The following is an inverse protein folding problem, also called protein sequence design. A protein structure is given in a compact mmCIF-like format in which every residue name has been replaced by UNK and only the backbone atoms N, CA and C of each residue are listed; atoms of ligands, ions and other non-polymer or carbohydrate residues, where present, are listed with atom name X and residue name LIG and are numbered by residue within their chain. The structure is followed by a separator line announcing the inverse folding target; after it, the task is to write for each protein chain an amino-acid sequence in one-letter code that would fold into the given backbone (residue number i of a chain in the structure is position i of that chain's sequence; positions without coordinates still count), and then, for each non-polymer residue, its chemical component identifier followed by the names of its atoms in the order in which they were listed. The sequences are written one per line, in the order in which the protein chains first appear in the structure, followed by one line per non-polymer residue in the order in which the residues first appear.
data_IF_555584403326
#
_entry.id   IF_555584403326
#
_cell.length_a   1.000
_cell.length_b   1.000
_cell.length_c   1.000
_cell.angle_alpha   90.00
_cell.angle_beta   90.00
_cell.angle_gamma   90.00
#
_symmetry.space_group_name_H-M   'P 1'
#
loop_
_entity.id
_entity.type
_entity.pdbx_description
1 polymer ?
#
# COMPACT_ATOMS: atom_id res chain seq x y z
N UNK A 1 13.38 -0.99 -8.29
CA UNK A 1 12.23 -0.71 -7.55
C UNK A 1 11.21 -1.72 -7.86
N UNK A 2 10.31 -1.64 -9.32
CA UNK A 2 9.07 -2.33 -9.41
C UNK A 2 9.31 -3.85 -9.39
N UNK A 3 10.02 -3.81 -9.84
CA UNK A 3 10.78 -5.76 -9.88
C UNK A 3 10.24 -6.23 -8.83
N UNK A 4 11.05 -5.39 -7.46
CA UNK A 4 11.12 -5.88 -6.28
C UNK A 4 9.84 -5.59 -5.57
N UNK A 5 9.13 -4.37 -5.49
CA UNK A 5 7.80 -4.45 -5.61
C UNK A 5 6.88 -5.65 -5.76
N UNK A 6 7.16 -5.78 -7.23
CA UNK A 6 6.63 -7.74 -7.77
C UNK A 6 6.90 -8.56 -6.80
N UNK A 7 8.37 -8.71 -6.78
CA UNK A 7 8.75 -9.86 -6.11
C UNK A 7 8.06 -9.52 -4.53
N UNK A 8 7.97 -9.11 -3.72
CA UNK A 8 7.16 -8.71 -2.27
C UNK A 8 5.82 -8.70 -2.66
N UNK A 9 5.22 -8.23 -3.80
CA UNK A 9 3.41 -8.36 -3.64
C UNK A 9 3.30 -9.87 -3.76
N UNK A 10 4.23 -11.39 -4.69
CA UNK A 10 3.99 -12.23 -5.00
C UNK A 10 4.25 -12.98 -3.75
N UNK A 11 5.50 -12.31 -2.92
CA UNK A 11 5.70 -13.27 -1.81
C UNK A 11 4.38 -13.30 -0.71
N UNK A 12 4.11 -11.75 -0.30
CA UNK A 12 2.78 -11.60 0.30
C UNK A 12 1.47 -12.43 0.22
N UNK A 13 1.49 -12.32 -1.10
CA UNK A 13 0.07 -13.10 -1.42
C UNK A 13 0.50 -14.69 -1.36
N UNK A 14 1.38 -15.57 -1.19
CA UNK A 14 1.81 -16.83 -0.97
C UNK A 14 1.88 -17.02 0.33
N UNK A 15 2.14 -15.56 1.41
CA UNK A 15 1.74 -15.62 2.86
C UNK A 15 0.60 -15.68 3.69
N UNK A 16 -0.60 -15.37 2.62
CA UNK A 16 -1.93 -14.88 3.04
C UNK A 16 -2.30 -13.78 2.65
N UNK A 17 -1.63 -12.43 2.05
CA UNK A 17 -2.06 -11.41 1.77
C UNK A 17 -1.74 -10.31 2.51
N UNK A 18 -1.84 -9.30 2.36
CA UNK A 18 -1.67 -8.09 3.26
C UNK A 18 -2.15 -7.62 4.18
N UNK A 19 -1.49 -7.30 5.91
CA UNK A 19 -2.08 -6.86 6.62
C UNK A 19 -2.57 -5.76 6.31
N UNK A 20 -3.81 -5.45 7.63
CA UNK A 20 -4.16 -4.51 7.58
C UNK A 20 -3.37 -3.22 7.61
N UNK A 21 -3.71 -2.37 7.23
CA UNK A 21 -2.80 -0.96 6.83
C UNK A 21 -2.11 -0.68 8.61
N UNK A 22 -3.27 -0.44 9.06
CA UNK A 22 -2.82 0.03 10.90
C UNK A 22 -1.70 -0.90 11.64
N UNK A 23 -2.34 -2.27 11.21
CA UNK A 23 -1.38 -3.56 11.63
C UNK A 23 0.22 -3.52 11.07
N UNK A 24 0.02 -2.80 9.39
CA UNK A 24 1.44 -2.78 8.78
C UNK A 24 2.27 -1.57 9.27
N UNK A 25 1.85 -0.44 9.82
CA UNK A 25 2.48 0.22 10.45
C UNK A 25 3.09 0.07 11.74
N UNK A 26 2.02 -0.81 12.46
CA UNK A 26 2.67 -1.21 13.71
C UNK A 26 3.88 -2.10 14.13
N UNK A 27 3.55 -3.03 12.41
CA UNK A 27 5.05 -3.84 12.00
C UNK A 27 6.46 -2.59 11.39
N UNK A 28 6.29 -1.64 10.91
CA UNK A 28 6.93 -0.50 10.56
C UNK A 28 7.56 -0.42 11.90
N UNK A 29 7.00 0.71 13.07
CA UNK A 29 7.82 1.20 13.71
C UNK A 29 8.00 0.35 14.88
N UNK A 30 7.40 -1.42 14.76
CA UNK A 30 8.49 -2.14 15.48
C UNK A 30 10.20 -2.70 14.98
N UNK A 31 10.15 -2.82 13.41
CA UNK A 31 11.05 -2.66 12.92
C UNK A 31 12.43 -1.74 13.22
N UNK A 32 11.51 -0.28 13.00
CA UNK A 32 12.48 1.00 13.60
C UNK A 32 12.92 0.80 14.78
N UNK A 33 12.23 0.36 15.85
CA UNK A 33 12.64 -0.19 17.27
C UNK A 33 13.50 -0.96 16.93
N UNK A 34 13.55 -1.99 16.41
CA UNK A 34 14.66 -2.87 16.36
C UNK A 34 16.02 -2.65 15.88
N UNK A 35 16.13 -1.47 14.78
CA UNK A 35 17.18 -0.94 14.39
C UNK A 35 18.07 -0.06 14.97
N UNK A 36 17.26 0.63 15.77
CA UNK A 36 17.85 1.42 17.17
C UNK A 36 18.31 0.35 17.95
N UNK A 37 17.77 -0.56 18.43
CA UNK A 37 17.78 -1.71 19.26
C UNK A 37 19.75 -2.00 18.43
N UNK A 38 19.49 -2.61 17.86
CA UNK A 38 20.79 -3.14 16.60
C UNK A 38 22.04 -2.21 16.81
N UNK A 39 21.79 -0.63 16.51
CA UNK A 39 22.57 0.31 16.79
C UNK A 39 22.90 0.67 18.41
N UNK A 40 22.33 0.46 18.89
CA UNK A 40 22.71 0.66 20.67
C UNK A 40 23.52 -0.59 20.90
N UNK A 41 23.13 -1.80 20.42
CA UNK A 41 23.97 -2.98 21.16
C UNK A 41 25.21 -3.58 20.25
N UNK A 42 25.46 -2.75 19.56
CA UNK A 42 26.36 -2.60 18.41
C UNK A 42 26.34 -4.16 17.27
N UNK A 43 24.83 -4.38 17.32
CA UNK A 43 25.11 -5.65 16.69
C UNK A 43 24.33 -5.59 15.03
N UNK A 44 25.93 -5.79 14.33
CA UNK A 44 25.89 -5.81 12.79
C UNK A 44 24.94 -6.63 12.21
N UNK A 45 24.87 -7.94 12.91
CA UNK A 45 24.26 -9.32 11.94
C UNK A 45 22.69 -8.52 12.33
N UNK A 46 22.23 -8.21 13.41
CA UNK A 46 21.06 -8.21 13.56
C UNK A 46 20.62 -6.05 12.74
N UNK A 47 21.36 -5.42 12.78
CA UNK A 47 21.13 -4.06 11.98
C UNK A 47 20.83 -4.47 10.29
N UNK A 48 21.56 -5.59 9.93
CA UNK A 48 21.35 -5.83 8.49
C UNK A 48 19.97 -6.38 8.49
N UNK A 49 19.58 -7.35 9.23
CA UNK A 49 18.37 -7.90 9.18
C UNK A 49 17.28 -6.95 9.29
N UNK A 50 17.81 -5.99 10.23
CA UNK A 50 16.21 -5.15 10.49
C UNK A 50 15.85 -3.58 9.45
N UNK A 51 17.56 -3.56 9.29
CA UNK A 51 17.26 -2.47 7.69
C UNK A 51 16.59 -3.36 6.53
N UNK A 52 16.98 -4.79 6.49
CA UNK A 52 15.95 -5.25 5.55
C UNK A 52 14.36 -5.50 5.36
N UNK A 53 13.96 -5.46 6.86
CA UNK A 53 12.86 -5.88 7.10
C UNK A 53 11.84 -4.53 7.29
N UNK A 54 12.64 -3.45 7.78
CA UNK A 54 12.26 -2.16 7.25
C UNK A 54 11.71 -1.70 5.81
N UNK A 55 12.35 -2.30 5.11
CA UNK A 55 12.77 -1.90 3.66
C UNK A 55 11.42 -2.76 2.77
N UNK A 56 11.51 -3.93 3.47
CA UNK A 56 10.29 -4.72 2.99
C UNK A 56 8.70 -4.47 3.46
N UNK A 57 8.70 -3.83 4.58
CA UNK A 57 7.62 -3.34 5.13
C UNK A 57 7.11 -2.13 4.84
N UNK A 58 8.17 -0.88 4.37
CA UNK A 58 7.78 -0.04 4.03
C UNK A 58 7.38 -0.28 2.37
N UNK A 59 7.83 -0.97 1.99
CA UNK A 59 7.33 -1.38 0.36
C UNK A 59 6.05 -2.65 0.54
N UNK A 60 5.76 -2.91 1.35
CA UNK A 60 4.25 -3.67 1.38
C UNK A 60 3.43 -2.04 1.72
N UNK A 61 3.34 -0.98 2.48
CA UNK A 61 2.59 -0.46 2.39
C UNK A 61 2.29 0.08 1.53
N UNK A 62 4.01 0.54 0.72
CA UNK A 62 3.37 1.17 -0.72
C UNK A 62 2.53 0.31 -1.40
N UNK A 63 3.08 -1.01 -1.53
CA UNK A 63 1.84 -1.78 -2.66
C UNK A 63 0.38 -1.46 -2.37
N UNK A 64 -0.25 -1.51 -1.11
CA UNK A 64 -1.49 -1.34 -0.65
C UNK A 64 -2.28 -0.08 -1.04
N UNK A 65 -1.84 0.88 -0.84
CA UNK A 65 -2.07 2.19 -1.83
C UNK A 65 -1.64 2.18 -2.96
N UNK A 66 -1.37 1.07 -4.20
CA UNK A 66 -0.76 0.68 -5.38
C UNK A 66 0.37 2.31 -5.06
N UNK A 67 1.16 2.23 -4.69
CA UNK A 67 2.05 3.36 -4.74
C UNK A 67 3.37 2.94 -5.72
N UNK A 68 3.55 3.45 -7.06
CA UNK A 68 5.03 3.16 -7.58
C UNK A 68 6.55 3.94 -7.13
N UNK A 69 7.22 3.22 -6.37
CA UNK A 69 8.33 3.60 -5.48
C UNK A 69 9.46 4.08 -6.57
N UNK A 70 9.89 5.25 -6.13
CA UNK A 70 11.31 5.34 -7.04
C UNK A 70 12.37 5.33 -6.66
N UNK A 71 13.75 4.69 -6.99
CA UNK A 71 14.72 4.23 -6.57
C UNK A 71 15.46 5.23 -5.76
N UNK A 72 15.41 4.77 -4.52
CA UNK A 72 16.03 5.51 -3.46
C UNK A 72 17.40 5.47 -3.19
N UNK A 73 18.30 4.68 -3.70
CA UNK A 73 19.57 3.98 -3.52
C UNK A 73 20.66 5.38 -3.82
N UNK A 74 20.21 6.16 -5.07
CA UNK A 74 21.33 7.18 -5.31
C UNK A 74 21.23 8.78 -4.66
N UNK A 75 21.13 8.58 -3.40
CA UNK A 75 21.37 9.64 -2.65
C UNK A 75 23.21 9.81 -2.74
N UNK A 76 23.34 10.82 -2.91
CA UNK A 76 24.83 12.00 -2.86
C UNK A 76 25.05 12.16 -1.36
N UNK A 77 25.34 11.96 -0.55
CA UNK A 77 26.36 12.73 1.08
C UNK A 77 26.64 11.46 1.83
N UNK A 78 27.84 11.62 2.42
CA UNK A 78 27.94 10.96 3.70
C UNK A 78 27.11 11.66 4.50
N UNK A 79 26.12 10.73 5.32
CA UNK A 79 25.84 11.03 6.53
C UNK A 79 25.94 9.81 7.46
N UNK A 80 26.36 10.52 8.75
CA UNK A 80 26.66 9.32 9.94
C UNK A 80 25.20 8.93 10.48
N UNK A 81 25.56 7.42 10.38
CA UNK A 81 24.23 6.84 11.02
C UNK A 81 23.14 7.12 11.63
N UNK A 82 24.00 7.69 12.81
CA UNK A 82 22.88 8.18 13.67
C UNK A 82 21.83 9.43 13.45
N UNK A 83 22.32 10.56 12.39
CA UNK A 83 21.44 11.31 11.18
C UNK A 83 20.36 10.58 10.50
N UNK A 84 20.88 9.06 9.81
CA UNK A 84 20.52 8.41 8.89
C UNK A 84 19.14 7.65 9.87
N UNK A 85 19.52 6.98 11.21
CA UNK A 85 18.06 6.76 12.47
C UNK A 85 17.56 7.48 12.79
N UNK A 86 18.01 8.89 13.02
CA UNK A 86 16.76 9.79 13.02
C UNK A 86 16.41 10.21 12.12
N UNK A 87 16.17 10.27 10.87
CA UNK A 87 15.42 10.93 9.73
C UNK A 87 14.73 9.18 9.79
N UNK A 88 15.08 8.23 9.59
CA UNK A 88 13.93 6.82 9.61
C UNK A 88 13.03 6.84 10.57
N UNK A 89 13.18 7.10 12.13
CA UNK A 89 12.05 7.20 12.73
C UNK A 89 11.45 8.95 12.69
N UNK A 90 11.88 10.07 12.29
CA UNK A 90 10.72 11.05 11.55
C UNK A 90 10.33 10.45 10.49
N UNK A 91 10.64 9.82 9.49
CA UNK A 91 10.10 9.62 8.13
C UNK A 91 9.05 8.49 8.81
N UNK A 92 9.17 7.30 9.20
CA UNK A 92 8.17 5.85 10.13
C UNK A 92 6.90 7.17 10.77
N UNK A 93 7.33 7.85 11.74
CA UNK A 93 6.30 8.88 12.36
C UNK A 93 5.25 9.80 11.37
N UNK A 94 5.88 10.63 10.15
CA UNK A 94 5.12 11.04 9.18
C UNK A 94 4.48 9.67 8.23
N UNK A 95 4.82 8.91 8.42
CA UNK A 95 3.99 7.47 8.02
C UNK A 95 2.98 7.25 8.39
N UNK A 96 3.05 6.94 10.24
CA UNK A 96 1.84 7.30 10.87
C UNK A 96 1.38 7.98 11.09
N UNK A 97 1.46 9.36 10.97
CA UNK A 97 1.00 10.26 11.03
C UNK A 97 -0.62 10.51 9.54
N UNK A 98 0.02 10.18 8.44
CA UNK A 98 -0.32 10.14 7.00
C UNK A 98 -1.48 8.62 7.43
N UNK A 99 -0.81 7.50 7.33
CA UNK A 99 -1.91 6.32 7.81
C UNK A 99 -2.73 6.27 8.74
N UNK A 100 -2.83 7.10 10.31
CA UNK A 100 -4.11 7.70 11.06
C UNK A 100 -5.00 8.44 9.90
N UNK A 101 -4.16 9.05 9.48
CA UNK A 101 -5.10 10.56 8.81
C UNK A 101 -5.83 9.58 7.69
N UNK A 102 -5.48 8.64 7.14
CA UNK A 102 -6.35 8.00 5.97
C UNK A 102 -7.15 6.63 6.62
N UNK A 103 -6.91 5.39 7.52
CA UNK A 103 -7.54 4.66 8.23
C UNK A 103 -7.64 4.86 9.73
N UNK A 104 -7.34 6.19 10.66
CA UNK A 104 -7.90 6.40 11.60
C UNK A 104 -8.55 6.93 12.13
N UNK A 105 -9.16 7.40 13.33
CA UNK A 105 -10.19 7.92 13.79
C UNK A 105 -9.36 9.85 13.72
N UNK A 106 -8.79 9.72 13.56
CA UNK A 106 -7.91 11.32 13.67
C UNK A 106 -7.79 12.04 12.34
N UNK A 107 -8.56 12.78 11.73
CA UNK A 107 -8.58 14.01 10.56
C UNK A 107 -7.48 14.68 10.94
N UNK A 108 -6.85 15.02 9.74
CA UNK A 108 -5.49 16.14 9.51
C UNK A 108 -6.12 17.70 10.02
N UNK A 109 -5.46 18.16 10.54
CA UNK A 109 -5.84 19.73 10.54
C UNK A 109 -6.24 20.73 9.33
N UNK A 110 -6.71 21.13 9.08
CA UNK A 110 -7.26 22.12 7.73
C UNK A 110 -5.58 22.45 7.85
N UNK A 111 -5.21 23.29 8.31
CA UNK A 111 -3.37 23.88 7.86
C UNK A 111 -2.67 23.02 7.79
N UNK A 112 -2.67 21.23 8.11
CA UNK A 112 -1.64 20.41 7.57
C UNK A 112 -1.81 20.40 6.13
N UNK A 113 -0.93 20.76 5.23
CA UNK A 113 -0.03 19.98 4.28
C UNK A 113 0.52 18.63 4.59
N UNK A 114 0.51 17.39 4.74
CA UNK A 114 0.31 16.34 4.58
C UNK A 114 1.26 15.93 3.43
N UNK A 115 2.47 15.88 3.16
CA UNK A 115 3.11 14.98 1.49
C UNK A 115 2.08 13.79 1.60
N UNK A 116 2.26 13.39 0.20
CA UNK A 116 1.74 11.90 -0.23
C UNK A 116 2.07 10.69 1.19
N UNK A 117 1.58 9.69 1.02
CA UNK A 117 2.40 8.41 1.73
C UNK A 117 3.40 8.21 1.15
N UNK A 118 3.48 8.41 -0.42
CA UNK A 118 4.62 7.90 -1.55
C UNK A 118 6.48 8.30 -0.70
N UNK A 119 5.78 9.86 -0.67
CA UNK A 119 6.96 10.64 0.12
C UNK A 119 7.46 10.05 0.95
N UNK A 120 6.32 9.88 1.96
CA UNK A 120 6.93 9.76 2.95
C UNK A 120 7.54 7.85 3.39
N UNK A 121 7.24 7.32 2.60
CA UNK A 121 7.74 6.38 2.60
C UNK A 121 8.82 5.73 1.65
N UNK A 122 9.38 7.02 0.74
CA UNK A 122 10.37 7.01 -0.05
C UNK A 122 11.44 7.63 0.89
N UNK A 123 10.89 8.25 1.82
CA UNK A 123 11.45 9.08 3.09
C UNK A 123 12.40 8.11 4.16
N UNK A 124 11.88 7.09 4.30
CA UNK A 124 11.96 5.53 5.10
C UNK A 124 12.85 5.01 4.39
N UNK A 125 12.55 4.48 2.93
CA UNK A 125 13.60 3.96 2.40
C UNK A 125 15.14 4.47 1.71
N UNK A 126 15.27 6.01 1.86
CA UNK A 126 16.21 6.37 1.61
C UNK A 126 17.08 6.44 2.99
N UNK A 127 16.78 6.36 4.11
CA UNK A 127 17.34 6.19 5.44
C UNK A 127 17.89 4.96 5.69
N UNK A 128 16.67 4.11 5.10
CA UNK A 128 17.20 2.61 4.78
C UNK A 128 18.59 2.40 4.31
N UNK A 129 18.38 3.29 3.06
CA UNK A 129 19.58 3.16 1.98
C UNK A 129 20.97 3.58 2.49
N UNK A 130 20.62 4.95 3.52
CA UNK A 130 21.46 5.63 3.85
C UNK A 130 22.29 5.03 5.15
N UNK A 131 21.91 4.46 5.86
CA UNK A 131 22.70 3.21 6.94
C UNK A 131 23.08 2.13 6.59
N UNK A 132 22.84 1.18 5.29
CA UNK A 132 23.33 0.11 4.61
C UNK A 132 24.26 0.80 3.60
N UNK A 133 24.46 1.70 3.73
CA UNK A 133 25.60 2.43 2.81
C UNK A 133 26.76 2.31 3.94
N UNK A 134 26.82 3.04 5.07
CA UNK A 134 27.94 3.44 5.61
C UNK A 134 28.08 2.00 6.50
N UNK A 135 27.30 0.71 6.58
CA UNK A 135 27.65 -0.48 6.84
C UNK A 135 28.41 -1.27 5.87
N UNK A 136 28.56 -0.81 4.25
CA UNK A 136 29.03 -1.47 3.26
C UNK A 136 27.87 -2.36 3.07
N UNK A 137 26.04 -2.16 3.20
CA UNK A 137 25.67 -3.18 2.99
C UNK A 137 25.34 -3.07 1.40
N UNK A 138 25.10 -4.05 0.57
CA UNK A 138 24.41 -4.02 -0.52
C UNK A 138 22.77 -4.47 -0.50
N UNK A 139 22.18 -4.27 0.02
CA UNK A 139 20.88 -4.26 -0.06
C UNK A 139 19.84 -4.72 -1.32
N UNK A 140 20.09 -4.60 -2.14
CA UNK A 140 19.54 -5.19 -3.19
C UNK A 140 20.16 -6.38 -3.78
N UNK A 141 21.51 -6.90 -2.88
CA UNK A 141 21.59 -8.45 -2.81
C UNK A 141 21.38 -9.08 -2.46
N UNK A 142 20.67 -8.86 -1.04
CA UNK A 142 20.37 -9.52 0.65
C UNK A 142 18.98 -9.19 0.15
N UNK A 143 18.19 -8.65 -0.54
CA UNK A 143 16.62 -8.70 -0.11
C UNK A 143 16.20 -9.81 -0.95
N UNK A 144 16.89 -10.53 -2.13
CA UNK A 144 16.59 -11.65 -2.54
C UNK A 144 16.35 -12.55 -1.96
N UNK A 145 17.42 -13.15 -0.89
CA UNK A 145 17.86 -14.17 0.17
C UNK A 145 16.60 -14.40 1.42
N UNK A 146 16.65 -12.81 1.90
CA UNK A 146 15.50 -12.58 2.74
C UNK A 146 14.21 -13.22 2.21
N UNK A 147 13.52 -12.48 1.06
CA UNK A 147 12.26 -13.27 0.12
C UNK A 147 12.05 -14.32 0.48
N UNK A 148 13.33 -15.14 -0.30
CA UNK A 148 13.01 -16.40 0.01
C UNK A 148 12.96 -17.15 1.20
N UNK A 149 13.67 -17.05 2.21
CA UNK A 149 13.41 -17.40 3.68
C UNK A 149 11.99 -17.17 4.45
N UNK A 150 11.58 -15.71 4.01
CA UNK A 150 10.63 -15.21 4.90
C UNK A 150 9.61 -16.41 4.20
N UNK A 151 9.36 -16.34 2.71
CA UNK A 151 8.00 -17.17 2.24
C UNK A 151 8.34 -18.27 2.61
N UNK A 152 9.03 -19.43 3.12
CA UNK A 152 9.72 -20.52 3.53
C UNK A 152 8.83 -20.71 4.52
N UNK A 153 9.36 -19.41 6.05
CA UNK A 153 9.25 -19.32 7.36
C UNK A 153 8.11 -19.30 7.62
N UNK A 154 7.29 -18.61 6.88
CA UNK A 154 5.98 -17.78 7.70
C UNK A 154 4.55 -18.19 6.89
N UNK A 155 5.27 -19.24 6.04
CA UNK A 155 3.98 -19.78 4.95
C UNK A 155 2.82 -20.46 6.00
N UNK A 156 1.45 -19.90 6.08
CA UNK A 156 0.23 -20.77 7.00
C UNK A 156 0.54 -20.12 8.47
N UNK A 157 1.10 -18.90 8.56
CA UNK A 157 1.21 -18.05 10.08
C UNK A 157 0.33 -16.64 10.02
N UNK A 158 -0.13 -16.48 8.62
CA UNK A 158 -0.99 -15.47 8.94
C UNK A 158 -2.36 -15.88 8.22
N UNK A 159 -3.83 -14.57 8.65
CA UNK A 159 -5.19 -14.88 8.24
C UNK A 159 -4.99 -14.58 6.92
N UNK A 160 -6.05 -14.82 5.68
CA UNK A 160 -5.99 -14.06 4.73
C UNK A 160 -7.32 -12.88 5.01
N UNK A 161 -6.26 -11.72 4.80
CA UNK A 161 -6.98 -10.58 4.97
C UNK A 161 -7.71 -9.70 3.63
N UNK A 162 -8.69 -9.49 3.16
CA UNK A 162 -8.85 -8.40 2.09
C UNK A 162 -8.35 -7.45 2.03
N UNK A 163 -7.75 -6.88 1.07
CA UNK A 163 -7.35 -6.05 0.67
C UNK A 163 -7.03 -5.07 -0.86
N UNK A 164 -7.90 -4.02 -1.08
CA UNK A 164 -8.37 -3.31 -2.25
C UNK A 164 -7.00 -4.09 -3.78
N UNK A 165 -6.11 -4.27 -3.48
CA UNK A 165 -5.32 -4.37 -3.78
C UNK A 165 -5.27 -5.72 -4.95
N UNK A 166 -5.94 -6.54 -3.90
CA UNK A 166 -5.50 -8.11 -4.05
C UNK A 166 -7.09 -8.91 -4.85
N UNK A 167 -8.08 -8.12 -4.57
CA UNK A 167 -9.51 -8.21 -5.71
C UNK A 167 -9.21 -8.62 -6.88
N UNK A 168 -10.18 -9.28 -7.13
CA UNK A 168 -9.91 -10.45 -8.34
C UNK A 168 -10.63 -9.03 -9.67
N UNK A 169 -11.29 -8.17 -9.28
CA UNK A 169 -11.74 -6.91 -9.75
C UNK A 169 -10.33 -6.11 -10.41
N UNK A 170 -9.65 -5.40 -9.65
CA UNK A 170 -8.48 -4.96 -9.84
C UNK A 170 -7.65 -5.47 -11.08
N UNK A 171 -7.19 -7.01 -10.18
CA UNK A 171 -6.18 -7.83 -10.86
C UNK A 171 -6.36 -7.98 -12.16
N UNK A 172 -7.69 -8.57 -12.42
CA UNK A 172 -8.16 -8.51 -13.78
C UNK A 172 -8.23 -7.32 -14.71
N UNK A 173 -8.47 -6.27 -14.25
CA UNK A 173 -8.29 -4.93 -14.84
C UNK A 173 -7.62 -4.45 -15.16
N UNK A 174 -6.78 -4.73 -14.64
CA UNK A 174 -5.12 -3.80 -14.79
C UNK A 174 -4.65 -4.99 -15.88
N UNK A 175 -4.98 -5.82 -16.05
CA UNK A 175 -4.15 -6.61 -17.30
C UNK A 175 -4.73 -5.88 -18.43
N UNK A 176 -5.88 -5.39 -19.05
CA UNK A 176 -6.65 -4.35 -20.13
C UNK A 176 -5.62 -3.17 -20.18
N UNK A 177 -5.60 -1.92 -18.44
CA UNK A 177 -5.02 -1.22 -18.52
C UNK A 177 -4.73 -0.66 -17.17
N UNK A 178 -3.31 -0.51 -17.71
CA UNK A 178 -2.28 -0.69 -16.71
C UNK A 178 -2.67 0.68 -16.13
N UNK A 179 -2.15 0.79 -14.80
CA UNK A 179 -2.39 1.88 -14.17
C UNK A 179 -2.97 1.84 -12.34
N UNK A 180 -2.70 2.94 -10.92
CA UNK A 180 -3.39 2.77 -10.11
C UNK A 180 -4.39 2.62 -10.20
N UNK A 181 -4.81 1.10 -9.89
CA UNK A 181 -6.47 1.00 -8.97
C UNK A 181 -6.41 0.51 -8.31
N UNK A 182 -7.90 0.63 -7.02
CA UNK A 182 -8.28 -0.24 -6.33
C UNK A 182 -9.32 -1.22 -6.63
N UNK A 183 -9.55 -2.36 -6.08
CA UNK A 183 -10.49 -3.51 -5.90
C UNK A 183 -11.39 -3.17 -5.23
N UNK A 184 -12.84 -3.47 -6.02
CA UNK A 184 -14.01 -3.75 -5.43
C UNK A 184 -14.33 -5.67 -5.02
N UNK A 185 -14.78 -5.26 -3.36
CA UNK A 185 -15.29 -6.83 -3.47
C UNK A 185 -16.19 -7.38 -4.44
N UNK A 186 -15.92 -8.95 -4.61
CA UNK A 186 -16.84 -9.36 -5.66
C UNK A 186 -18.55 -9.07 -5.14
N UNK A 187 -18.83 -8.53 -6.24
CA UNK A 187 -20.27 -8.06 -6.72
C UNK A 187 -21.35 -9.15 -6.86
N UNK A 188 -22.52 -9.53 -5.88
CA UNK A 188 -23.46 -10.36 -6.16
C UNK A 188 -24.51 -9.98 -7.20
N UNK A 189 -25.12 -11.48 -7.75
CA UNK A 189 -25.87 -11.63 -8.93
C UNK A 189 -27.63 -10.73 -8.21
N UNK A 190 -27.97 -9.68 -9.55
CA UNK A 190 -29.00 -8.92 -8.78
C UNK A 190 -28.98 -8.26 -7.43
N UNK A 191 -27.64 -7.94 -7.37
CA UNK A 191 -27.55 -7.03 -5.90
C UNK A 191 -28.22 -5.65 -5.95
N UNK A 192 -28.62 -5.10 -4.78
CA UNK A 192 -29.31 -3.93 -5.10
C UNK A 192 -28.30 -2.88 -4.59
N UNK A 193 -27.43 -2.17 -5.68
CA UNK A 193 -26.59 -1.08 -5.48
C UNK A 193 -26.03 -0.52 -4.21
N UNK A 194 -27.00 -0.25 -3.37
CA UNK A 194 -27.08 0.13 -2.33
C UNK A 194 -26.68 -0.43 -1.02
N UNK A 195 -27.00 -2.06 -1.30
CA UNK A 195 -27.07 -2.82 -0.13
C UNK A 195 -25.07 -3.46 -0.47
N UNK A 196 -24.62 -3.26 -1.97
CA UNK A 196 -23.14 -3.61 -2.32
C UNK A 196 -22.45 -2.25 -1.75
N UNK A 197 -22.93 -1.40 -1.35
CA UNK A 197 -22.46 0.18 -0.66
C UNK A 197 -22.12 -0.19 0.55
N UNK A 198 -23.04 -0.45 1.58
CA UNK A 198 -23.09 -1.34 2.67
C UNK A 198 -21.88 -1.88 3.08
N UNK A 199 -21.10 -3.32 2.17
CA UNK A 199 -20.40 -4.33 2.28
C UNK A 199 -18.98 -3.62 1.99
N UNK A 200 -19.07 -2.67 1.09
CA UNK A 200 -18.20 -2.30 0.53
C UNK A 200 -17.07 -1.25 0.67
N UNK A 201 -16.71 -1.48 2.20
CA UNK A 201 -15.87 -0.71 2.78
C UNK A 201 -14.46 0.12 2.49
N UNK A 202 -13.80 -0.64 1.30
CA UNK A 202 -12.87 0.28 0.82
C UNK A 202 -13.14 1.45 -0.41
N UNK A 203 -14.44 1.50 -0.84
CA UNK A 203 -14.78 2.74 -1.12
C UNK A 203 -14.55 3.87 -0.84
N UNK A 204 -15.51 3.86 0.42
CA UNK A 204 -15.19 5.14 1.17
C UNK A 204 -13.65 5.60 1.96
N UNK A 205 -12.55 4.78 2.05
CA UNK A 205 -11.17 4.82 1.89
C UNK A 205 -10.59 5.56 0.59
N UNK A 206 -11.35 4.95 -0.79
CA UNK A 206 -10.76 5.21 -1.86
C UNK A 206 -11.08 6.60 -2.16
N UNK A 207 -12.37 6.80 -2.18
CA UNK A 207 -12.75 8.15 -2.14
C UNK A 207 -12.27 9.64 -1.47
N UNK A 208 -11.80 9.19 0.23
CA UNK A 208 -11.06 10.14 0.44
C UNK A 208 -9.14 10.45 0.27
N UNK A 209 -9.10 9.13 -0.44
CA UNK A 209 -7.69 8.89 -0.58
C UNK A 209 -6.84 9.37 -2.29
N UNK A 210 -7.94 8.93 -2.99
CA UNK A 210 -7.46 9.01 -4.70
C UNK A 210 -6.82 10.04 -4.96
N UNK A 211 -6.58 11.26 -4.73
CA UNK A 211 -6.52 13.08 -5.32
C UNK A 211 -4.88 11.95 -4.86
N UNK A 212 -5.15 12.10 -3.16
CA UNK A 212 -4.24 12.74 -2.67
C UNK A 212 -2.60 11.86 -3.20
N UNK A 213 -3.19 9.95 -3.31
CA UNK A 213 -2.49 9.51 -3.58
C UNK A 213 -2.05 9.17 -5.13
N UNK A 214 -3.15 9.88 -5.94
CA UNK A 214 -2.66 9.61 -7.38
C UNK A 214 -3.41 8.14 -8.27
N UNK A 215 -4.46 8.08 -7.09
CA UNK A 215 -5.28 6.29 -7.85
C UNK A 215 -5.79 7.38 -8.92
N UNK A 216 -5.92 5.98 -10.01
CA UNK A 216 -6.58 6.22 -11.30
C UNK A 216 -8.48 6.24 -11.31
N UNK A 217 -8.75 5.12 -10.26
CA UNK A 217 -9.74 4.52 -10.15
C UNK A 217 -10.16 3.27 -9.09
N UNK A 218 -11.17 3.11 -8.78
CA UNK A 218 -12.06 1.95 -8.19
C UNK A 218 -12.96 1.17 -9.03
N UNK A 219 -12.10 0.07 -8.71
CA UNK A 219 -12.72 -0.94 -10.12
C UNK A 219 -13.73 -2.06 -9.44
N UNK A 220 -14.68 -2.29 -9.99
CA UNK A 220 -15.96 -3.26 -9.69
C UNK A 220 -16.34 -4.15 -10.82
N UNK A 221 -16.12 -5.66 -10.69
CA UNK A 221 -16.43 -6.11 -11.69
C UNK A 221 -18.07 -6.50 -11.46
N UNK A 222 -18.81 -6.09 -12.67
CA UNK A 222 -20.15 -6.37 -12.83
C UNK A 222 -20.55 -7.63 -13.11
N UNK A 223 -21.35 -8.31 -12.02
CA UNK A 223 -21.94 -9.55 -12.10
C UNK A 223 -23.08 -9.74 -13.32
N UNK A 224 -23.14 -11.33 -14.03
CA UNK A 224 -23.76 -11.52 -14.95
C UNK A 224 -25.15 -10.71 -14.82
N UNK A 225 -25.85 -11.01 -13.81
CA UNK A 225 -27.42 -10.32 -13.37
C UNK A 225 -26.79 -8.78 -12.90
N UNK A 226 -26.81 -7.80 -13.33
CA UNK A 226 -26.76 -6.83 -12.74
C UNK A 226 -26.62 -6.12 -11.65
N UNK A 227 -26.22 -4.71 -10.95
CA UNK A 227 -26.67 -4.29 -10.03
C UNK A 227 -28.40 -4.00 -10.03
N UNK A 228 -29.12 -4.13 -9.07
CA UNK A 228 -30.43 -3.52 -9.43
C UNK A 228 -30.01 -1.87 -8.61
N UNK A 229 -31.05 -1.13 -9.61
CA UNK A 229 -30.59 0.57 -9.16
C UNK A 229 -31.54 1.22 -8.70
N UNK A 230 -31.56 1.58 -7.68
CA UNK A 230 -32.93 2.79 -7.52
C UNK A 230 -32.80 3.75 -8.56
N UNK A 231 -32.06 4.56 -8.59
CA UNK A 231 -32.02 5.75 -9.52
C UNK A 231 -30.87 6.22 -10.48
N UNK A 232 -29.42 6.33 -10.03
CA UNK A 232 -28.77 6.17 -10.23
C UNK A 232 -27.25 5.15 -9.49
N UNK A 233 -26.05 4.46 -10.00
CA UNK A 233 -25.14 3.96 -8.81
C UNK A 233 -24.44 4.96 -8.27
N UNK A 234 -24.42 6.61 -8.72
CA UNK A 234 -24.28 7.45 -7.94
C UNK A 234 -24.75 8.13 -7.06
N UNK A 235 -25.84 7.65 -7.06
CA UNK A 235 -26.71 8.28 -6.14
C UNK A 235 -26.95 7.22 -4.64
N UNK A 236 -27.12 6.13 -5.19
CA UNK A 236 -27.18 4.42 -4.32
C UNK A 236 -25.55 4.39 -3.69
N UNK A 237 -24.60 4.80 -4.33
CA UNK A 237 -23.29 4.85 -3.47
C UNK A 237 -22.68 5.76 -3.22
N UNK A 238 -24.00 7.10 -3.17
CA UNK A 238 -23.62 8.10 -2.39
C UNK A 238 -22.00 9.06 -3.01
N UNK A 239 -21.43 9.04 -4.26
CA UNK A 239 -20.57 9.54 -4.70
C UNK A 239 -20.38 10.92 -4.49
N UNK A 240 -19.16 11.13 -3.94
CA UNK A 240 -19.31 12.90 -4.25
C UNK A 240 -19.45 13.56 -5.93
N UNK A 241 -19.47 14.81 -6.13
CA UNK A 241 -19.76 15.45 -7.20
C UNK A 241 -17.96 15.09 -8.36
N UNK A 242 -17.04 15.43 -7.29
CA UNK A 242 -15.54 15.26 -7.94
C UNK A 242 -15.30 13.99 -8.07
N UNK A 243 -16.30 12.51 -7.89
CA UNK A 243 -15.89 11.37 -9.05
C UNK A 243 -17.23 11.13 -9.89
N UNK A 244 -16.92 10.14 -11.49
CA UNK A 244 -17.63 10.07 -12.05
C UNK A 244 -17.82 8.36 -12.29
N UNK A 245 -19.02 7.68 -12.75
CA UNK A 245 -18.53 6.16 -12.65
C UNK A 245 -18.48 6.05 -14.47
N UNK A 246 -17.45 5.65 -14.90
CA UNK A 246 -17.36 4.96 -16.04
C UNK A 246 -17.66 3.39 -16.47
N UNK A 247 -18.17 3.11 -17.46
CA UNK A 247 -18.33 1.04 -17.61
C UNK A 247 -17.51 0.72 -18.80
N UNK A 248 -16.93 -0.32 -18.75
CA UNK A 248 -15.93 -0.50 -19.66
C UNK A 248 -16.10 -1.76 -19.86
N UNK A 249 -16.38 -2.67 -21.08
CA UNK A 249 -16.02 -3.90 -21.41
C UNK A 249 -14.72 -3.89 -21.71
N UNK A 250 -14.27 -5.35 -21.40
CA UNK A 250 -13.10 -5.80 -21.37
C UNK A 250 -13.36 -7.50 -22.04
N UNK A 251 -12.99 -8.03 -23.04
CA UNK A 251 -14.03 -9.40 -23.70
C UNK A 251 -15.14 -9.90 -23.22
N UNK A 252 -15.09 -10.84 -22.06
CA UNK A 252 -16.52 -10.93 -21.65
C UNK A 252 -17.10 -10.04 -20.90
N UNK A 253 -16.21 -9.35 -19.77
CA UNK A 253 -16.36 -8.68 -18.45
C UNK A 253 -17.06 -7.33 -18.77
N UNK A 254 -17.56 -6.80 -17.67
CA UNK A 254 -17.93 -5.61 -17.70
C UNK A 254 -17.56 -5.23 -16.46
N UNK A 255 -17.02 -3.83 -16.39
CA UNK A 255 -16.62 -2.86 -15.21
C UNK A 255 -16.96 -1.97 -14.96
N UNK A 256 -17.53 -1.54 -13.69
CA UNK A 256 -17.77 -0.21 -13.17
C UNK A 256 -16.48 -0.03 -12.36
N UNK A 257 -16.05 1.48 -13.33
CA UNK A 257 -15.06 2.42 -12.69
C UNK A 257 -15.12 3.65 -12.09
N UNK A 258 -15.12 3.97 -10.71
CA UNK A 258 -15.19 4.94 -9.97
C UNK A 258 -13.84 5.90 -10.05
N UNK A 259 -13.95 7.16 -10.56
CA UNK A 259 -13.23 7.76 -11.22
C UNK A 259 -13.10 9.41 -10.53
N UNK A 260 -11.77 10.22 -10.50
CA UNK A 260 -12.26 11.37 -10.22
C UNK A 260 -12.83 12.05 -11.65
N UNK A 261 -13.30 13.14 -11.22
CA UNK A 261 -14.06 14.37 -12.94
C UNK A 261 -12.70 15.49 -11.92
N UNK A 262 -12.04 15.65 -13.73
CA UNK A 262 -10.93 16.68 -13.97
C UNK A 262 -11.61 17.69 -14.67
#
# INVERSE_FOLDING_TARGET
MKEIQQKIDRMIIHLGGYWRPLSGLARLLEEVGEVGGALHDQDEAALVEELLDVFVISTCLANQYAIELDDQSSGRGERLVHRAYYSLVREAGEVARTLNAYEGDKKLKASSTPGSLQHRIEGVQRAVFDIAREIELDLYAEIGSLIDEKTARDFGRFDHTPDPITESSVRLYTRFKPGRYWGGIEAKPSEEASRYREREYNLKRFLKIAHVEGLDGFVIRQPDEPFIVTSSLEQDWKLPESFIIDEEWHEIDKFIIIRKNW
#
